data_IF_565784021498
#
_entry.id   IF_565784021498
#
_cell.length_a   1.000
_cell.length_b   1.000
_cell.length_c   1.000
_cell.angle_alpha   90.00
_cell.angle_beta   90.00
_cell.angle_gamma   90.00
#
_symmetry.space_group_name_H-M   'P 1'
#
loop_
_entity.id
_entity.type
_entity.pdbx_description
1 polymer ?
#
# COMPACT_ATOMS: atom_id res chain seq x y z
N UNK A 1 -17.89 -20.82 0.98
CA UNK A 1 -17.01 -21.49 0.10
C UNK A 1 -16.10 -19.74 0.04
N UNK A 2 -14.45 -20.10 1.08
CA UNK A 2 -13.69 -18.92 1.64
C UNK A 2 -13.12 -18.61 0.32
N UNK A 3 -12.56 -17.14 0.45
CA UNK A 3 -11.45 -16.41 -0.10
C UNK A 3 -11.21 -16.04 -1.51
N UNK A 4 -11.86 -14.29 -0.81
CA UNK A 4 -11.10 -13.26 -1.13
C UNK A 4 -11.18 -12.18 -0.48
N UNK A 5 -9.82 -11.85 -0.01
CA UNK A 5 -9.67 -10.39 0.89
C UNK A 5 -10.62 -9.58 -0.53
N UNK A 6 -11.43 -9.53 -0.56
CA UNK A 6 -11.95 -8.00 -1.69
C UNK A 6 -11.85 -7.01 -0.89
N UNK A 7 -10.73 -6.23 -1.26
CA UNK A 7 -10.40 -5.02 -1.75
C UNK A 7 -11.30 -4.34 -2.10
N UNK A 8 -12.84 -4.07 -2.11
CA UNK A 8 -13.79 -4.01 -2.85
C UNK A 8 -13.81 -2.69 -3.73
N UNK A 9 -12.84 -2.37 -3.79
CA UNK A 9 -12.78 -1.47 -4.77
C UNK A 9 -11.07 -0.39 -5.03
N UNK A 10 -10.19 -0.98 -5.80
CA UNK A 10 -8.61 -0.21 -5.78
C UNK A 10 -8.46 0.77 -5.02
N UNK A 11 -9.62 1.75 -4.37
CA UNK A 11 -9.20 3.20 -3.85
C UNK A 11 -9.45 2.40 -2.23
N UNK A 12 -9.89 1.02 -1.77
CA UNK A 12 -9.72 0.76 -0.38
C UNK A 12 -8.59 0.03 -0.48
N UNK A 13 -7.68 -0.55 -1.27
CA UNK A 13 -6.21 -1.23 -1.03
C UNK A 13 -5.43 0.40 -1.26
N UNK A 14 -5.66 1.38 -2.45
CA UNK A 14 -5.03 2.37 -1.89
C UNK A 14 -4.92 3.07 -0.37
N UNK A 15 -6.30 3.51 0.13
CA UNK A 15 -6.23 3.70 1.38
C UNK A 15 -5.25 2.58 2.34
N UNK A 16 -5.59 1.64 2.60
CA UNK A 16 -4.90 0.81 3.33
C UNK A 16 -3.63 0.55 3.22
N UNK A 17 -2.87 0.60 1.63
CA UNK A 17 -1.43 1.20 1.72
C UNK A 17 -0.73 2.24 2.30
N UNK A 18 -1.64 3.88 1.75
CA UNK A 18 -1.84 4.87 2.38
C UNK A 18 -1.25 4.76 3.73
N UNK A 19 -2.39 4.26 4.97
CA UNK A 19 -2.32 3.95 5.66
C UNK A 19 -0.95 3.26 6.52
N UNK A 20 -0.74 2.28 6.08
CA UNK A 20 0.73 1.63 6.18
C UNK A 20 1.66 2.34 6.02
N UNK A 21 1.59 3.04 4.70
CA UNK A 21 2.72 4.27 4.65
C UNK A 21 3.27 5.47 5.77
N UNK A 22 1.68 5.30 6.09
CA UNK A 22 1.90 6.73 6.89
C UNK A 22 2.10 6.13 8.63
N UNK A 23 1.91 4.98 8.56
CA UNK A 23 2.15 4.39 10.28
C UNK A 23 3.76 3.81 10.18
N UNK A 24 4.41 3.82 8.53
CA UNK A 24 6.15 3.34 8.66
C UNK A 24 6.65 4.39 9.03
N UNK A 25 8.06 4.39 9.84
CA UNK A 25 9.06 5.18 9.78
C UNK A 25 9.48 5.59 8.58
N UNK A 26 9.45 7.35 9.20
CA UNK A 26 9.85 8.25 7.53
C UNK A 26 11.40 7.51 7.53
N UNK A 27 11.33 6.77 5.99
CA UNK A 27 12.60 6.39 5.66
C UNK A 27 12.64 6.35 3.91
N UNK A 28 13.54 5.85 3.51
CA UNK A 28 13.59 5.47 1.95
C UNK A 28 12.66 4.39 1.39
N UNK A 29 12.56 3.71 2.40
CA UNK A 29 11.20 2.62 2.04
C UNK A 29 9.66 4.01 1.86
N UNK A 30 9.39 4.90 2.62
CA UNK A 30 8.23 5.20 2.52
C UNK A 30 8.30 5.99 1.51
N UNK A 31 9.38 7.08 1.22
CA UNK A 31 9.53 8.34 0.37
C UNK A 31 9.02 6.78 -1.49
N UNK A 32 9.72 5.85 -0.92
CA UNK A 32 9.49 4.66 -3.03
C UNK A 32 7.89 4.40 -2.71
N UNK A 33 7.25 4.08 -1.69
CA UNK A 33 6.23 3.25 -1.40
C UNK A 33 4.99 4.88 -1.69
N UNK A 34 5.72 6.24 -1.51
CA UNK A 34 4.21 7.34 -1.53
C UNK A 34 4.46 7.50 -3.24
N UNK A 35 5.68 7.54 -3.82
CA UNK A 35 5.74 7.73 -5.31
C UNK A 35 4.90 6.46 -6.12
N UNK A 36 5.08 5.39 -5.53
CA UNK A 36 4.04 4.57 -5.94
C UNK A 36 2.65 4.47 -5.97
N UNK A 37 2.37 4.90 -4.97
CA UNK A 37 1.16 5.41 -4.81
C UNK A 37 0.58 6.65 -5.35
N UNK A 38 1.17 7.38 -5.54
CA UNK A 38 0.73 8.61 -6.11
C UNK A 38 1.17 8.15 -7.80
N UNK A 39 1.40 7.14 -8.28
CA UNK A 39 1.48 7.05 -9.89
C UNK A 39 0.46 5.57 -10.01
N UNK A 40 0.22 5.18 -8.67
CA UNK A 40 -1.05 4.51 -8.79
C UNK A 40 -2.74 5.48 -8.94
N UNK A 41 -2.58 6.34 -8.06
CA UNK A 41 -3.76 7.39 -8.14
C UNK A 41 -3.72 7.84 -9.47
N UNK A 42 -3.03 8.52 -10.11
CA UNK A 42 -2.60 8.76 -11.76
C UNK A 42 -3.54 7.40 -12.54
N UNK A 43 -3.13 6.42 -12.46
CA UNK A 43 -3.19 5.05 -13.21
C UNK A 43 -5.12 5.10 -13.03
N UNK A 44 -5.34 5.06 -12.04
CA UNK A 44 -7.37 4.97 -11.48
C UNK A 44 -7.81 6.18 -11.99
N UNK A 45 -7.13 7.46 -12.01
CA UNK A 45 -8.26 8.49 -12.46
C UNK A 45 -8.00 8.35 -13.96
N UNK A 46 -7.21 6.98 -14.44
CA UNK A 46 -7.47 6.93 -16.22
C UNK A 46 -8.20 5.79 -16.18
N UNK A 47 -8.17 5.26 -14.92
CA UNK A 47 -9.21 3.80 -14.98
C UNK A 47 -8.60 2.83 -15.52
N UNK A 48 -7.12 2.72 -15.04
CA UNK A 48 -6.50 1.97 -15.88
C UNK A 48 -6.08 1.00 -14.43
N UNK A 49 -7.04 0.03 -13.97
CA UNK A 49 -7.02 -0.83 -12.49
C UNK A 49 -6.08 -1.53 -12.89
N UNK A 50 -5.73 -2.00 -13.91
CA UNK A 50 -4.70 -3.04 -13.80
C UNK A 50 -2.92 -2.70 -13.43
N UNK A 51 -2.45 -1.75 -14.21
CA UNK A 51 -1.73 -0.80 -13.78
C UNK A 51 -1.72 -0.38 -12.12
N UNK A 52 -2.68 0.57 -11.94
CA UNK A 52 -2.80 1.08 -10.90
C UNK A 52 -2.89 -0.56 -9.20
N UNK A 53 -3.52 -1.38 -9.10
CA UNK A 53 -3.02 -2.36 -9.13
C UNK A 53 -1.92 -2.94 -8.71
N UNK A 54 -1.20 -3.25 -10.41
CA UNK A 54 0.66 -3.09 -9.93
C UNK A 54 1.65 -2.34 -9.22
N UNK A 55 1.17 -1.20 -9.14
CA UNK A 55 1.98 -0.11 -8.46
C UNK A 55 1.81 0.06 -6.70
N UNK A 56 0.38 -0.30 -6.43
CA UNK A 56 0.17 -0.80 -5.00
C UNK A 56 0.54 -1.99 -4.89
N UNK A 57 0.83 -3.04 -5.31
CA UNK A 57 1.31 -3.98 -5.12
C UNK A 57 2.81 -3.99 -4.93
N UNK A 58 3.30 -3.42 -5.74
CA UNK A 58 4.99 -2.86 -5.75
C UNK A 58 5.20 -1.93 -4.44
N UNK A 59 3.94 -1.20 -4.22
CA UNK A 59 4.42 -0.71 -2.84
C UNK A 59 4.17 -0.79 -1.39
N UNK A 60 2.76 -1.98 -1.50
CA UNK A 60 2.77 -2.54 -0.28
C UNK A 60 4.08 -3.96 -0.28
N UNK A 61 4.73 -4.08 -1.55
CA UNK A 61 6.30 -4.94 -1.13
C UNK A 61 6.85 -4.19 -0.61
N UNK A 62 7.34 -2.72 -0.89
CA UNK A 62 8.64 -1.97 -0.50
C UNK A 62 7.86 -1.78 1.09
N UNK A 63 6.69 -1.52 1.79
CA UNK A 63 6.38 -1.42 3.21
C UNK A 63 6.56 -2.40 3.86
N UNK A 64 6.19 -3.62 3.09
CA UNK A 64 5.97 -4.94 4.10
C UNK A 64 7.58 -5.08 4.39
N UNK A 65 8.55 -4.82 3.64
CA UNK A 65 10.01 -5.04 3.53
C UNK A 65 10.34 -3.81 4.46
N UNK A 66 10.23 -2.73 4.69
CA UNK A 66 10.15 -1.54 5.82
C UNK A 66 9.56 -1.91 7.39
N UNK A 67 8.11 -2.61 7.26
CA UNK A 67 7.62 -2.75 8.52
C UNK A 67 8.47 -4.30 9.00
N UNK A 68 8.80 -5.16 8.30
CA UNK A 68 9.74 -6.23 8.81
C UNK A 68 10.78 -5.54 9.71
N UNK A 69 11.02 -4.38 9.69
CA UNK A 69 12.93 -3.94 10.38
C UNK A 69 11.76 -3.50 11.42
N UNK A 70 10.67 -2.96 12.04
CA UNK A 70 10.00 -2.11 13.29
C UNK A 70 9.14 -3.46 14.14
N UNK A 71 9.05 -4.53 13.83
CA UNK A 71 8.02 -5.32 14.58
C UNK A 71 8.52 -5.69 16.35
N UNK A 72 8.51 -4.38 17.20
CA UNK A 72 7.70 -4.61 18.12
C UNK A 72 6.20 -4.49 17.68
N UNK A 73 5.18 -5.45 18.73
CA UNK A 73 4.12 -5.93 17.94
C UNK A 73 3.29 -4.60 19.05
N UNK A 74 2.83 -3.85 19.20
CA UNK A 74 1.28 -3.17 19.62
C UNK A 74 1.08 -2.66 18.39
N UNK A 75 0.03 -3.70 18.53
CA UNK A 75 -1.75 -3.43 18.17
C UNK A 75 -2.29 -3.53 19.89
N UNK A 76 -2.36 -2.57 20.33
CA UNK A 76 -2.70 -2.19 22.07
C UNK A 76 -3.94 -1.80 21.35
N UNK A 77 -4.87 -2.94 21.83
CA UNK A 77 -5.96 -3.31 23.06
C UNK A 77 -7.63 -2.54 21.57
#
# INVERSE_FOLDING_TARGET
MASRPRFASTVEKMRAIRATCAAAPAGLAKTTAERHIQAAEAAQRRGWEGECNRRLDSAAHALARAAQCSSGPSWSR
#
